data_IF_095947639072
#
_entry.id   IF_095947639072
#
_cell.length_a   1.000
_cell.length_b   1.000
_cell.length_c   1.000
_cell.angle_alpha   90.00
_cell.angle_beta   90.00
_cell.angle_gamma   90.00
#
_symmetry.space_group_name_H-M   'P 1'
#
loop_
_entity.id
_entity.type
_entity.pdbx_description
1 polymer ?
#
# COMPACT_ATOMS: atom_id res chain seq x y z
N UNK A 1 -10.12 -12.00 0.66
CA UNK A 1 -9.74 -11.39 -0.82
C UNK A 1 -7.95 -12.04 -0.94
N UNK A 2 -7.33 -12.74 -2.30
CA UNK A 2 -5.99 -13.11 -2.45
C UNK A 2 -5.37 -12.00 -2.52
N UNK A 3 -4.11 -11.86 -2.28
CA UNK A 3 -3.29 -11.09 -2.98
C UNK A 3 -2.91 -11.18 -4.48
N UNK A 4 -3.02 -12.13 -5.14
CA UNK A 4 -3.47 -12.47 -6.55
C UNK A 4 -4.67 -11.23 -7.10
N UNK A 5 -5.60 -11.69 -6.15
CA UNK A 5 -6.61 -11.20 -6.75
C UNK A 5 -6.85 -8.90 -6.88
N UNK A 6 -6.16 -8.71 -5.11
CA UNK A 6 -6.00 -7.52 -4.60
C UNK A 6 -5.08 -6.77 -5.80
N UNK A 7 -3.71 -7.81 -6.55
CA UNK A 7 -2.67 -7.23 -7.57
C UNK A 7 -3.90 -6.48 -8.84
N UNK A 8 -4.74 -7.40 -9.28
CA UNK A 8 -4.97 -7.81 -10.31
C UNK A 8 -6.22 -6.14 -10.29
N UNK A 9 -6.95 -6.43 -9.24
CA UNK A 9 -8.23 -5.29 -9.11
C UNK A 9 -7.28 -3.54 -8.72
N UNK A 10 -5.73 -3.80 -8.48
CA UNK A 10 -5.19 -2.52 -8.29
C UNK A 10 -4.06 -2.22 -9.61
N UNK A 11 -3.88 -3.06 -10.98
CA UNK A 11 -3.90 -2.74 -11.87
C UNK A 11 -2.16 -2.98 -11.51
N UNK A 12 -1.60 -3.82 -10.57
CA UNK A 12 -0.55 -4.16 -10.20
C UNK A 12 0.12 -5.70 -10.64
N UNK A 13 1.31 -6.02 -11.13
CA UNK A 13 2.03 -7.05 -11.65
C UNK A 13 1.83 -7.97 -9.58
N UNK A 14 1.60 -8.68 -9.76
CA UNK A 14 1.56 -9.94 -8.52
C UNK A 14 2.48 -9.66 -7.55
N UNK A 15 3.69 -10.30 -8.49
CA UNK A 15 5.22 -10.29 -8.25
C UNK A 15 5.56 -9.09 -7.24
N UNK A 16 5.09 -7.62 -7.46
CA UNK A 16 5.02 -6.35 -7.26
C UNK A 16 4.07 -6.46 -5.57
N UNK A 17 3.51 -6.79 -5.79
CA UNK A 17 2.80 -7.12 -4.22
C UNK A 17 2.91 -7.44 -3.35
N UNK A 18 3.42 -9.17 -3.88
CA UNK A 18 4.27 -10.28 -3.11
C UNK A 18 5.53 -9.79 -2.10
N UNK A 19 6.01 -8.83 -3.25
CA UNK A 19 7.02 -8.31 -2.74
C UNK A 19 7.06 -7.26 -1.57
N UNK A 20 5.90 -6.00 -1.84
CA UNK A 20 5.78 -5.14 -0.95
C UNK A 20 5.34 -6.37 0.48
N UNK A 21 4.09 -6.95 0.40
CA UNK A 21 3.63 -7.84 1.40
C UNK A 21 4.75 -8.90 2.53
N UNK A 22 5.57 -9.31 1.57
CA UNK A 22 6.82 -9.90 2.07
C UNK A 22 7.72 -8.93 2.64
N UNK A 23 7.82 -7.70 2.54
CA UNK A 23 9.19 -6.85 2.93
C UNK A 23 10.30 -6.69 2.11
N UNK A 24 10.02 -7.65 0.49
CA UNK A 24 11.36 -7.57 0.39
C UNK A 24 11.47 -5.71 -0.49
N UNK A 25 10.11 -5.34 -0.97
CA UNK A 25 10.24 -3.65 -0.78
C UNK A 25 9.36 -3.08 0.41
N UNK A 26 10.56 -2.06 0.62
CA UNK A 26 9.95 -1.24 1.87
C UNK A 26 9.66 -0.13 1.47
N UNK A 27 9.84 0.39 0.46
CA UNK A 27 9.70 1.85 0.21
C UNK A 27 8.43 2.22 -1.01
N UNK A 28 7.68 1.14 -0.99
CA UNK A 28 6.14 1.46 -2.47
C UNK A 28 5.96 3.18 -2.69
N UNK A 29 6.23 3.76 -4.05
CA UNK A 29 6.00 4.77 -3.71
C UNK A 29 4.44 5.08 -4.23
N UNK A 30 3.78 6.64 -3.72
CA UNK A 30 2.68 6.91 -3.60
C UNK A 30 1.62 6.26 -4.17
N UNK A 31 1.82 6.45 -5.92
CA UNK A 31 1.52 5.92 -6.95
C UNK A 31 0.87 4.39 -6.50
N UNK A 32 1.86 4.02 -6.35
CA UNK A 32 1.92 2.17 -5.91
C UNK A 32 0.54 1.98 -4.74
N UNK A 33 0.67 2.88 -3.89
CA UNK A 33 0.29 3.26 -2.70
C UNK A 33 -1.73 3.29 -3.16
N UNK A 34 -1.81 4.47 -3.85
CA UNK A 34 -3.23 4.72 -4.95
C UNK A 34 -3.80 3.84 -5.39
N UNK A 35 -2.79 2.82 -6.23
CA UNK A 35 -3.33 2.15 -6.72
C UNK A 35 -3.82 0.89 -6.05
N UNK A 36 -3.22 0.57 -4.76
CA UNK A 36 -3.95 -0.42 -3.81
C UNK A 36 -5.25 0.00 -2.87
N UNK A 37 -5.61 1.37 -2.96
CA UNK A 37 -6.27 2.38 -2.63
C UNK A 37 -7.39 1.98 -3.68
N UNK A 38 -7.61 2.36 -4.79
CA UNK A 38 -8.51 2.28 -5.89
C UNK A 38 -8.60 0.94 -5.97
N UNK A 39 -7.78 -0.46 -5.84
CA UNK A 39 -8.29 -1.77 -5.99
C UNK A 39 -8.99 -2.03 -4.40
N UNK A 40 -8.50 -1.53 -3.40
CA UNK A 40 -9.61 -1.39 -1.74
C UNK A 40 -10.76 -1.23 -2.09
N UNK A 41 -11.07 0.11 -2.74
CA UNK A 41 -12.38 0.70 -2.79
C UNK A 41 -12.15 2.01 -1.86
N UNK A 42 -11.35 2.30 -1.22
CA UNK A 42 -10.56 3.07 -0.27
C UNK A 42 -10.02 4.46 -0.88
N UNK A 43 -9.78 5.73 -0.31
CA UNK A 43 -9.29 6.74 -0.45
C UNK A 43 -7.66 6.71 0.22
N UNK A 44 -6.97 7.32 -0.38
CA UNK A 44 -5.57 7.52 0.08
C UNK A 44 -5.64 8.25 1.95
N UNK A 45 -6.57 8.81 2.00
CA UNK A 45 -6.87 9.33 3.49
C UNK A 45 -7.57 8.43 4.40
N UNK A 46 -8.15 7.57 4.02
CA UNK A 46 -8.51 6.66 4.80
C UNK A 46 -7.36 5.37 5.00
N UNK A 47 -6.50 5.11 3.76
CA UNK A 47 -5.64 3.95 4.14
C UNK A 47 -4.31 4.85 4.68
N UNK A 48 -4.51 5.88 5.23
CA UNK A 48 -3.51 6.96 6.43
C UNK A 48 -3.85 7.07 7.65
N UNK A 49 -5.44 7.14 7.66
CA UNK A 49 -6.11 7.21 8.91
C UNK A 49 -6.24 6.14 9.88
N UNK A 50 -4.64 5.69 10.53
CA UNK A 50 -4.94 4.75 11.20
C UNK A 50 -3.99 5.17 12.28
N UNK A 51 -3.43 4.66 13.81
CA UNK A 51 -2.64 4.99 14.17
C UNK A 51 -1.34 4.56 14.16
N UNK A 52 -0.89 3.85 13.50
CA UNK A 52 0.56 3.47 12.85
C UNK A 52 0.78 5.12 12.33
N UNK A 53 0.01 5.54 11.52
CA UNK A 53 0.40 6.88 10.88
C UNK A 53 -0.01 8.13 11.65
N UNK A 54 -0.54 8.02 12.64
CA UNK A 54 -0.75 9.17 13.73
C UNK A 54 0.29 9.35 14.70
N UNK A 55 0.79 7.81 14.97
CA UNK A 55 1.85 7.45 16.03
C UNK A 55 4.00 7.62 15.53
N UNK A 56 3.77 8.06 14.52
CA UNK A 56 5.06 7.97 13.66
C UNK A 56 6.03 9.43 14.31
N UNK A 57 6.94 9.06 14.34
CA UNK A 57 8.05 9.87 14.96
C UNK A 57 8.36 10.62 13.78
N UNK A 58 9.38 11.84 13.84
CA UNK A 58 9.96 12.60 12.78
C UNK A 58 11.29 11.88 12.07
N UNK A 59 10.94 12.19 10.63
CA UNK A 59 12.43 11.46 10.63
C UNK A 59 13.29 12.42 9.97
N UNK A 60 13.00 13.88 9.83
CA UNK A 60 13.78 14.32 9.85
C UNK A 60 14.55 15.13 10.92
N UNK A 61 16.22 15.28 10.95
CA UNK A 61 16.85 15.76 12.00
C UNK A 61 17.34 17.05 11.88
#
# INVERSE_FOLDING_TARGET
MTINGLARLSALPPSTLKNIVNGVSQNPGIVTIKKLCDGLEITLIEFFDTEEFRALEQEIQ
#
